data_IF_418785176953
#
_entry.id   IF_418785176953
#
_cell.length_a   1.000
_cell.length_b   1.000
_cell.length_c   1.000
_cell.angle_alpha   90.00
_cell.angle_beta   90.00
_cell.angle_gamma   90.00
#
_symmetry.space_group_name_H-M   'P 1'
#
loop_
_entity.id
_entity.type
_entity.pdbx_description
1 polymer ?
#
# COMPACT_ATOMS: atom_id res chain seq x y z
N UNK A 1 -0.40 26.71 -31.24
CA UNK A 1 0.40 27.60 -31.62
C UNK A 1 0.25 29.09 -30.65
N UNK A 2 -0.55 29.32 -30.84
CA UNK A 2 0.06 31.07 -29.66
C UNK A 2 0.76 30.40 -28.32
N UNK A 3 0.39 29.32 -27.51
CA UNK A 3 1.03 29.17 -26.31
C UNK A 3 2.20 28.79 -26.42
N UNK A 4 2.86 27.97 -27.98
CA UNK A 4 4.31 27.46 -27.83
C UNK A 4 5.22 28.63 -27.85
N UNK A 5 4.72 29.42 -28.96
CA UNK A 5 5.44 30.68 -29.50
C UNK A 5 5.53 31.76 -28.47
N UNK A 6 4.36 32.21 -27.32
CA UNK A 6 4.64 32.44 -26.22
C UNK A 6 5.87 31.60 -25.31
N UNK A 7 5.80 30.85 -25.05
CA UNK A 7 6.73 29.51 -24.07
C UNK A 7 8.16 30.33 -24.65
N UNK A 8 8.51 30.16 -25.98
CA UNK A 8 9.78 30.06 -26.68
C UNK A 8 9.65 32.08 -26.49
N UNK A 9 9.01 32.87 -26.23
CA UNK A 9 9.73 34.02 -26.15
C UNK A 9 9.89 34.76 -24.95
N UNK A 10 9.11 33.56 -23.51
CA UNK A 10 9.86 34.17 -22.59
C UNK A 10 10.71 33.43 -22.18
N UNK A 11 11.06 31.88 -22.73
CA UNK A 11 12.28 31.37 -22.70
C UNK A 11 13.29 31.90 -22.96
N UNK A 12 13.18 33.06 -23.91
CA UNK A 12 14.44 33.22 -24.57
C UNK A 12 14.68 35.14 -24.05
N UNK A 13 13.72 35.21 -23.12
CA UNK A 13 13.37 36.68 -22.35
C UNK A 13 14.70 36.24 -20.87
N UNK A 14 13.90 35.18 -20.29
CA UNK A 14 14.44 35.00 -19.32
C UNK A 14 16.35 34.68 -19.29
N UNK A 15 16.22 33.60 -20.69
CA UNK A 15 18.03 33.56 -20.72
C UNK A 15 18.77 34.45 -21.20
N UNK A 16 17.94 35.89 -21.60
CA UNK A 16 18.68 37.05 -21.80
C UNK A 16 19.08 37.89 -20.67
N UNK A 17 18.66 37.58 -19.15
CA UNK A 17 18.47 37.97 -17.92
C UNK A 17 17.24 38.90 -17.71
N UNK A 18 16.46 38.42 -18.66
CA UNK A 18 15.35 40.03 -17.83
C UNK A 18 14.32 38.71 -17.13
N UNK A 19 14.27 39.47 -15.75
CA UNK A 19 13.35 39.42 -14.46
C UNK A 19 11.97 38.99 -15.05
N UNK A 20 11.51 37.60 -15.70
CA UNK A 20 10.21 37.51 -15.81
C UNK A 20 9.19 37.71 -14.59
N UNK A 21 7.71 38.10 -15.00
CA UNK A 21 6.88 38.25 -14.01
C UNK A 21 6.21 37.03 -13.45
N UNK A 22 5.51 37.14 -12.23
CA UNK A 22 5.66 36.00 -11.54
C UNK A 22 4.64 34.98 -12.06
N UNK A 23 3.57 35.57 -12.81
CA UNK A 23 2.65 34.99 -13.89
C UNK A 23 3.34 34.06 -15.39
N UNK A 24 4.41 34.84 -16.04
CA UNK A 24 5.08 34.75 -16.67
C UNK A 24 5.98 33.91 -15.85
N UNK A 25 6.95 33.51 -15.10
CA UNK A 25 7.74 32.54 -14.90
C UNK A 25 7.15 30.94 -14.71
N UNK A 26 5.63 31.73 -13.95
CA UNK A 26 4.72 30.35 -13.53
C UNK A 26 3.84 29.63 -14.81
N UNK A 27 3.92 30.43 -15.80
CA UNK A 27 3.74 30.12 -17.25
C UNK A 27 4.40 29.37 -17.53
N UNK A 28 5.84 29.57 -17.74
CA UNK A 28 7.00 28.86 -18.21
C UNK A 28 6.99 27.28 -17.35
N UNK A 29 7.57 27.85 -16.37
CA UNK A 29 7.50 26.42 -15.70
C UNK A 29 6.29 25.52 -16.15
N UNK A 30 4.70 25.57 -15.92
CA UNK A 30 3.85 24.79 -16.21
C UNK A 30 3.74 24.73 -17.30
N UNK A 31 4.06 25.04 -18.77
CA UNK A 31 4.45 24.73 -19.97
C UNK A 31 5.24 23.88 -19.63
N UNK A 32 6.31 24.34 -19.63
CA UNK A 32 7.29 23.45 -19.46
C UNK A 32 7.06 21.78 -18.54
N UNK A 33 6.70 22.01 -17.84
CA UNK A 33 6.07 20.80 -16.83
C UNK A 33 5.17 19.68 -17.78
N UNK A 34 4.11 20.21 -18.72
CA UNK A 34 2.94 19.37 -18.94
C UNK A 34 3.19 19.40 -20.26
N UNK A 35 3.51 20.53 -21.12
CA UNK A 35 3.09 20.46 -22.48
C UNK A 35 4.17 20.36 -23.41
N UNK A 36 5.29 20.70 -22.71
CA UNK A 36 6.82 20.95 -23.67
C UNK A 36 7.05 19.61 -24.08
N UNK A 37 7.24 18.88 -25.62
CA UNK A 37 7.78 17.94 -25.42
C UNK A 37 6.42 16.89 -24.95
N UNK A 38 5.49 16.64 -24.98
CA UNK A 38 4.36 16.07 -24.89
C UNK A 38 4.37 15.28 -23.43
N UNK A 39 4.61 16.04 -22.65
CA UNK A 39 5.12 15.23 -21.15
C UNK A 39 4.14 14.80 -20.55
N UNK A 40 2.87 15.37 -20.56
CA UNK A 40 1.26 15.15 -20.55
C UNK A 40 1.04 13.46 -20.52
N UNK A 41 1.72 12.96 -21.59
CA UNK A 41 1.38 11.86 -22.23
C UNK A 41 2.59 10.72 -21.67
N UNK A 42 3.32 11.21 -21.22
CA UNK A 42 4.53 10.32 -20.19
C UNK A 42 4.09 10.47 -18.82
N UNK A 43 3.35 11.60 -18.36
CA UNK A 43 2.43 11.13 -16.54
C UNK A 43 1.38 9.94 -16.87
N UNK A 44 0.42 10.21 -18.07
CA UNK A 44 -0.09 9.00 -17.81
C UNK A 44 0.12 7.74 -18.67
N UNK A 45 1.60 7.71 -19.18
CA UNK A 45 2.04 6.16 -19.44
C UNK A 45 2.58 5.70 -17.75
N UNK A 46 3.10 6.47 -17.07
CA UNK A 46 3.49 6.09 -15.58
C UNK A 46 2.42 5.77 -15.05
N UNK A 47 1.70 6.63 -15.25
CA UNK A 47 0.04 5.76 -14.00
C UNK A 47 -0.42 4.30 -14.24
N UNK A 48 -0.34 3.70 -16.05
CA UNK A 48 -0.46 2.53 -15.34
C UNK A 48 0.37 1.46 -14.85
N UNK A 49 1.88 2.01 -14.69
CA UNK A 49 2.64 0.88 -13.90
C UNK A 49 2.36 1.21 -12.74
N UNK A 50 1.90 2.14 -11.78
CA UNK A 50 1.71 2.53 -10.69
C UNK A 50 0.35 1.99 -10.09
N UNK A 51 -0.68 1.68 -10.61
CA UNK A 51 -1.38 1.02 -10.51
C UNK A 51 -1.39 -0.52 -10.61
N UNK A 52 -0.39 -0.57 -11.54
CA UNK A 52 -0.02 -2.22 -11.74
C UNK A 52 0.41 -2.47 -10.35
N UNK A 53 1.54 -2.09 -10.15
CA UNK A 53 2.29 -2.32 -8.81
C UNK A 53 1.06 -2.17 -7.37
N UNK A 54 0.57 -1.06 -7.15
CA UNK A 54 -0.89 -0.64 -6.14
C UNK A 54 -1.27 -2.20 -6.15
N UNK A 55 -1.91 -2.61 -7.16
CA UNK A 55 -3.10 -4.23 -7.02
C UNK A 55 -2.01 -5.14 -6.79
N UNK A 56 -0.87 -5.56 -7.48
CA UNK A 56 0.15 -6.40 -7.28
C UNK A 56 0.41 -6.27 -5.40
N UNK A 57 0.53 -5.47 -5.06
CA UNK A 57 1.16 -4.81 -3.64
C UNK A 57 -0.14 -4.79 -2.77
N UNK A 58 -1.48 -4.75 -3.07
CA UNK A 58 -2.54 -4.77 -2.64
C UNK A 58 -2.84 -5.92 -2.26
N UNK A 59 -3.06 -7.18 -3.17
CA UNK A 59 -3.20 -8.34 -3.51
C UNK A 59 -2.04 -9.16 -1.97
N UNK A 60 -1.33 -8.93 -2.51
CA UNK A 60 -0.15 -9.39 -1.83
C UNK A 60 -0.48 -9.13 -0.31
N UNK A 61 -0.81 -7.89 0.03
CA UNK A 61 -0.99 -7.47 1.33
C UNK A 61 -2.22 -8.24 2.12
N UNK A 62 -2.94 -8.21 1.23
CA UNK A 62 -4.54 -9.04 1.84
C UNK A 62 -4.20 -10.05 1.55
N UNK A 63 -3.91 -10.96 1.17
CA UNK A 63 -3.33 -12.54 1.52
C UNK A 63 -2.48 -12.76 2.40
N UNK A 64 -1.38 -12.32 2.44
CA UNK A 64 -0.46 -12.22 3.68
C UNK A 64 -1.16 -12.21 5.01
N UNK A 65 -1.74 -10.52 4.59
CA UNK A 65 -2.31 -9.83 6.08
C UNK A 65 -3.46 -11.30 6.35
N UNK A 66 -4.22 -11.58 5.66
CA UNK A 66 -5.43 -12.19 6.40
C UNK A 66 -5.22 -13.88 7.17
N UNK A 67 -3.81 -14.59 6.41
CA UNK A 67 -3.13 -15.51 6.73
C UNK A 67 -2.89 -15.26 8.41
N UNK A 68 -2.43 -14.10 8.06
CA UNK A 68 -1.37 -13.10 9.90
C UNK A 68 -2.43 -12.79 11.02
N UNK A 69 -3.68 -12.61 10.14
CA UNK A 69 -4.64 -11.92 11.24
C UNK A 69 -5.40 -13.40 11.70
N UNK A 70 -5.29 -14.26 10.53
CA UNK A 70 -6.41 -15.72 11.00
C UNK A 70 -5.30 -16.48 12.30
N UNK A 71 -4.17 -16.58 11.99
CA UNK A 71 -3.27 -17.16 13.05
C UNK A 71 -3.44 -16.72 14.28
N UNK A 72 -3.19 -15.22 14.61
CA UNK A 72 -3.73 -14.71 15.58
C UNK A 72 -4.72 -14.34 16.11
N UNK A 73 -6.02 -14.77 15.36
CA UNK A 73 -7.03 -14.56 15.90
C UNK A 73 -7.45 -16.12 16.64
N UNK A 74 -7.10 -17.04 16.11
CA UNK A 74 -7.60 -18.51 15.82
C UNK A 74 -6.35 -18.48 17.61
N UNK A 75 -5.30 -17.93 18.22
CA UNK A 75 -4.31 -18.19 19.06
C UNK A 75 -5.06 -17.31 20.34
N UNK A 76 -5.89 -15.86 19.92
CA UNK A 76 -6.50 -15.55 21.02
C UNK A 76 -7.93 -15.83 21.72
N UNK A 77 -8.46 -16.87 20.80
CA UNK A 77 -9.47 -17.15 21.17
C UNK A 77 -9.28 -19.34 21.63
N UNK A 78 -8.12 -19.51 21.88
CA UNK A 78 -8.42 -20.51 22.30
C UNK A 78 -9.06 -20.57 23.92
N UNK A 79 -9.12 -21.95 24.14
CA UNK A 79 -9.87 -22.35 25.58
C UNK A 79 -8.63 -22.25 26.48
N UNK A 80 -9.42 -21.50 27.80
CA UNK A 80 -8.79 -21.48 28.72
C UNK A 80 -7.91 -22.77 29.06
N UNK A 81 -6.74 -23.40 29.13
CA UNK A 81 -6.26 -24.34 30.07
C UNK A 81 -6.02 -25.34 28.58
N UNK A 82 -6.42 -24.97 27.07
CA UNK A 82 -5.92 -25.78 26.28
C UNK A 82 -4.90 -25.05 25.13
N UNK A 83 -3.72 -25.26 25.16
CA UNK A 83 -2.71 -24.02 24.47
C UNK A 83 -2.14 -25.54 23.73
N UNK A 84 -2.57 -25.00 22.32
CA UNK A 84 -1.35 -25.65 21.47
C UNK A 84 -0.05 -24.59 21.31
N UNK A 85 0.81 -25.53 21.15
CA UNK A 85 2.54 -25.16 21.35
C UNK A 85 2.88 -24.67 19.70
N UNK A 86 2.32 -25.39 18.47
CA UNK A 86 2.37 -25.23 17.59
C UNK A 86 1.47 -23.61 16.83
N UNK A 87 0.34 -23.85 17.40
CA UNK A 87 -0.25 -22.18 17.09
C UNK A 87 0.69 -21.09 17.85
N UNK A 88 0.86 -21.21 19.21
CA UNK A 88 1.58 -20.63 20.04
C UNK A 88 3.03 -19.57 19.55
N UNK A 89 3.59 -20.92 18.59
CA UNK A 89 5.09 -20.28 17.59
C UNK A 89 4.46 -19.72 16.81
N UNK A 90 3.63 -20.32 16.00
CA UNK A 90 3.31 -19.50 14.66
C UNK A 90 2.98 -18.27 15.33
N UNK A 91 1.81 -17.89 16.24
CA UNK A 91 1.39 -16.71 16.49
C UNK A 91 2.70 -15.91 16.72
N UNK A 92 3.46 -16.07 17.34
CA UNK A 92 4.72 -15.40 17.96
C UNK A 92 5.86 -14.94 16.74
N UNK A 93 5.79 -16.22 15.90
CA UNK A 93 6.35 -15.52 14.40
C UNK A 93 5.28 -14.33 13.81
N UNK A 94 4.08 -14.19 13.70
CA UNK A 94 3.68 -13.45 13.41
C UNK A 94 3.04 -11.98 13.71
N UNK A 95 3.54 -12.39 15.62
CA UNK A 95 3.44 -10.51 15.74
C UNK A 95 5.05 -10.27 15.87
N UNK A 96 6.26 -10.94 15.40
CA UNK A 96 7.31 -10.65 15.32
C UNK A 96 7.32 -10.19 13.80
N UNK A 97 7.26 -10.56 12.82
CA UNK A 97 6.80 -10.23 11.85
C UNK A 97 5.93 -8.67 11.71
N UNK A 98 4.73 -8.41 11.75
CA UNK A 98 3.71 -6.97 12.68
C UNK A 98 4.47 -6.48 13.16
N UNK A 99 5.10 -6.70 13.99
CA UNK A 99 6.29 -5.51 14.55
C UNK A 99 7.29 -4.70 14.20
N UNK A 100 8.04 -5.94 13.36
CA UNK A 100 9.31 -5.74 12.59
C UNK A 100 8.98 -5.17 12.02
N UNK A 101 8.32 -5.31 11.04
CA UNK A 101 7.64 -4.34 9.32
C UNK A 101 7.09 -3.06 10.05
N UNK A 102 5.79 -3.05 10.53
CA UNK A 102 5.27 -1.79 10.88
C UNK A 102 6.58 -1.02 11.67
N UNK A 103 7.65 -1.46 12.76
CA UNK A 103 8.26 -0.74 13.28
C UNK A 103 9.49 -0.14 12.51
N UNK A 104 9.93 -0.80 11.05
CA UNK A 104 10.63 0.18 10.58
C UNK A 104 10.37 1.07 9.23
N UNK A 105 11.31 1.93 8.88
CA UNK A 105 10.91 2.60 7.46
C UNK A 105 10.80 1.82 6.38
N UNK A 106 9.70 2.16 5.42
CA UNK A 106 9.40 1.40 4.37
C UNK A 106 10.53 1.69 3.37
N UNK A 107 11.26 3.03 3.20
CA UNK A 107 12.25 2.89 2.16
C UNK A 107 13.29 2.20 2.92
N UNK A 108 13.83 2.10 3.91
CA UNK A 108 14.43 1.06 4.56
C UNK A 108 14.16 -0.39 3.97
N UNK A 109 13.38 -0.97 4.36
CA UNK A 109 12.79 -2.45 3.64
C UNK A 109 12.78 -2.60 2.05
N UNK A 110 12.63 -1.52 1.37
CA UNK A 110 12.45 -1.50 -0.13
C UNK A 110 13.96 -1.52 -0.25
N UNK A 111 15.42 -0.33 0.12
CA UNK A 111 16.56 -0.65 -0.06
C UNK A 111 17.22 -2.11 0.35
N UNK A 112 16.75 -2.31 1.91
CA UNK A 112 17.13 -4.06 2.28
C UNK A 112 16.41 -5.29 0.71
N UNK A 113 15.25 -5.01 0.27
CA UNK A 113 14.82 -6.06 -0.53
C UNK A 113 15.71 -5.88 -1.72
N UNK A 114 15.88 -4.73 -2.65
CA UNK A 114 16.94 -4.31 -3.60
C UNK A 114 17.74 -4.57 -4.01
N UNK A 115 18.68 -4.58 -2.81
CA UNK A 115 19.92 -4.24 -2.58
C UNK A 115 20.85 -5.47 -2.01
N UNK A 116 19.83 -6.48 -1.26
CA UNK A 116 20.46 -7.39 -0.37
C UNK A 116 19.69 -8.66 -1.01
N UNK A 117 18.56 -8.72 -0.90
CA UNK A 117 17.99 -10.05 -1.13
C UNK A 117 17.53 -9.96 -2.70
N UNK A 118 17.16 -9.18 -3.10
CA UNK A 118 17.07 -9.48 -5.08
C UNK A 118 18.31 -8.68 -5.47
N UNK A 119 19.19 -8.62 -5.02
CA UNK A 119 20.97 -7.53 -5.54
C UNK A 119 20.99 -7.84 -6.67
N UNK A 120 20.80 -9.04 -7.76
CA UNK A 120 20.69 -9.17 -8.78
C UNK A 120 19.85 -9.67 -9.77
N UNK A 121 18.57 -8.60 -9.43
CA UNK A 121 17.49 -8.40 -10.15
C UNK A 121 17.42 -7.37 -10.75
N UNK A 122 16.67 -7.33 -12.11
CA UNK A 122 16.95 -6.54 -13.01
C UNK A 122 15.53 -5.74 -13.12
N UNK A 123 14.36 -6.24 -12.25
CA UNK A 123 13.28 -5.69 -12.85
C UNK A 123 12.70 -4.87 -11.15
N UNK A 124 12.91 -3.99 -10.64
CA UNK A 124 13.17 -3.15 -9.58
C UNK A 124 11.98 -2.84 -9.58
N UNK A 125 10.82 -2.76 -10.22
CA UNK A 125 9.42 -2.13 -9.54
C UNK A 125 8.78 -3.39 -9.55
N UNK A 126 8.82 -4.59 -9.82
CA UNK A 126 8.20 -5.76 -9.08
C UNK A 126 8.90 -6.31 -7.39
N UNK A 127 10.24 -6.21 -7.33
CA UNK A 127 10.89 -5.79 -6.63
C UNK A 127 9.59 -4.77 -5.11
N UNK A 128 9.85 -3.62 -5.96
CA UNK A 128 9.36 -2.78 -4.96
C UNK A 128 7.65 -3.28 -4.89
N UNK A 129 7.13 -3.58 -5.21
CA UNK A 129 5.68 -4.30 -5.63
C UNK A 129 5.72 -5.31 -4.42
N UNK A 130 6.74 -6.26 -4.35
CA UNK A 130 6.55 -7.50 -3.55
C UNK A 130 7.22 -6.46 -1.89
N UNK A 131 8.23 -5.86 -2.17
CA UNK A 131 8.52 -5.00 -0.28
C UNK A 131 7.23 -4.18 0.03
N UNK A 132 6.39 -3.24 -0.79
CA UNK A 132 5.28 -2.74 -0.58
C UNK A 132 4.17 -3.85 -0.07
N UNK A 133 4.39 -5.16 -0.68
CA UNK A 133 2.78 -6.16 -0.62
C UNK A 133 3.14 -6.64 0.93
N UNK A 134 4.53 -7.07 1.19
CA UNK A 134 4.75 -7.89 2.57
C UNK A 134 4.92 -6.76 3.65
N UNK A 135 5.09 -4.87 3.22
CA UNK A 135 5.06 -4.33 4.08
C UNK A 135 3.08 -4.01 4.81
N UNK A 136 2.47 -3.73 3.31
CA UNK A 136 0.74 -3.62 3.22
C UNK A 136 0.46 -5.29 4.31
N UNK A 137 1.13 -5.89 4.01
CA UNK A 137 0.20 -7.14 5.22
C UNK A 137 0.44 -7.50 6.19
N UNK A 138 1.30 -6.42 6.96
CA UNK A 138 1.53 -6.41 8.39
C UNK A 138 0.50 -5.33 8.56
N UNK A 139 -0.20 -4.29 7.97
CA UNK A 139 -1.03 -3.33 8.10
C UNK A 139 -1.95 -4.04 8.05
N UNK A 140 -2.38 -4.72 6.75
CA UNK A 140 -3.72 -5.24 6.59
C UNK A 140 -4.06 -6.36 7.62
N UNK A 141 -3.34 -7.06 8.57
CA UNK A 141 -3.39 -8.08 9.16
C UNK A 141 -4.00 -7.54 10.62
N UNK A 142 -3.72 -6.20 11.17
CA UNK A 142 -3.67 -5.29 12.34
C UNK A 142 -5.25 -4.56 12.17
N UNK A 143 -5.40 -4.14 10.31
CA UNK A 143 -7.22 -4.33 10.16
C UNK A 143 -8.18 -4.76 10.18
N UNK A 144 -7.59 -6.01 9.72
CA UNK A 144 -8.64 -7.70 9.66
C UNK A 144 -8.80 -7.50 10.89
N UNK A 145 -7.31 -8.06 12.21
CA UNK A 145 -7.68 -7.93 13.53
C UNK A 145 -8.98 -6.95 13.97
N UNK A 146 -8.77 -5.91 14.28
CA UNK A 146 -9.02 -4.62 14.54
C UNK A 146 -10.83 -4.52 13.94
N UNK A 147 -10.82 -5.02 12.49
CA UNK A 147 -12.09 -5.13 12.38
C UNK A 147 -13.02 -6.57 13.24
N UNK A 148 -12.76 -7.41 13.07
CA UNK A 148 -13.08 -8.77 13.71
C UNK A 148 -13.20 -8.43 15.38
N UNK A 149 -12.48 -7.63 16.13
CA UNK A 149 -12.61 -7.26 17.55
C UNK A 149 -13.54 -6.27 17.64
N UNK A 150 -14.14 -5.54 16.60
CA UNK A 150 -15.11 -4.16 16.88
C UNK A 150 -16.45 -4.71 16.30
N UNK A 151 -16.47 -5.91 15.84
CA UNK A 151 -17.66 -6.77 15.96
C UNK A 151 -18.20 -7.15 17.48
N UNK A 152 -19.51 -6.70 18.29
CA UNK A 152 -19.77 -6.99 19.81
C UNK A 152 -19.85 -8.53 19.71
N UNK A 153 -19.38 -8.69 21.11
CA UNK A 153 -18.81 -10.28 21.65
C UNK A 153 -20.86 -10.84 21.66
N UNK A 154 -21.50 -10.15 22.24
CA UNK A 154 -22.82 -10.31 22.03
C UNK A 154 -23.53 -11.14 20.53
N UNK A 155 -22.73 -10.67 19.22
CA UNK A 155 -23.18 -11.89 18.66
C UNK A 155 -22.76 -12.96 18.26
N UNK A 156 -21.54 -13.42 18.85
CA UNK A 156 -21.43 -14.81 18.92
C UNK A 156 -22.28 -15.53 19.96
N UNK A 157 -22.57 -15.15 21.07
CA UNK A 157 -23.26 -15.75 22.40
C UNK A 157 -24.46 -15.63 21.75
N UNK A 158 -25.46 -14.51 21.10
CA UNK A 158 -26.90 -15.25 20.09
C UNK A 158 -26.66 -16.16 19.19
N UNK A 159 -25.60 -16.24 18.37
CA UNK A 159 -25.59 -16.91 17.30
C UNK A 159 -25.39 -18.66 18.21
N UNK A 160 -24.86 -18.66 18.83
CA UNK A 160 -24.72 -20.02 20.47
C UNK A 160 -25.17 -20.42 20.87
N UNK A 161 -26.72 -19.17 21.25
CA UNK A 161 -28.27 -19.23 21.78
C UNK A 161 -28.97 -19.89 21.08
N UNK A 162 -28.80 -19.46 19.79
CA UNK A 162 -29.68 -20.04 18.98
C UNK A 162 -29.46 -21.42 18.32
N UNK A 163 -28.47 -22.29 18.69
CA UNK A 163 -27.96 -23.36 18.57
C UNK A 163 -27.06 -23.69 17.94
N UNK A 164 -26.36 -22.77 16.91
CA UNK A 164 -25.58 -22.15 15.75
C UNK A 164 -23.57 -22.91 16.69
N UNK A 165 -22.93 -23.68 15.54
CA UNK A 165 -21.56 -23.79 16.42
C UNK A 165 -20.61 -22.73 15.84
N UNK A 166 -19.69 -22.69 16.79
CA UNK A 166 -18.71 -21.53 16.56
C UNK A 166 -18.11 -21.18 14.75
N UNK A 167 -17.86 -21.99 14.30
CA UNK A 167 -18.06 -21.94 12.48
C UNK A 167 -18.77 -20.92 11.83
N UNK A 168 -20.19 -21.73 12.42
CA UNK A 168 -20.96 -21.68 11.17
C UNK A 168 -21.52 -19.41 12.12
N UNK A 169 -21.46 -19.40 13.00
CA UNK A 169 -21.76 -17.92 14.02
C UNK A 169 -20.88 -17.17 13.52
N UNK A 170 -19.34 -17.66 13.02
CA UNK A 170 -18.43 -17.07 12.69
C UNK A 170 -18.48 -16.48 11.10
N UNK A 171 -18.78 -17.24 10.30
CA UNK A 171 -18.69 -17.20 8.91
C UNK A 171 -20.27 -16.44 8.37
N UNK A 172 -21.50 -16.66 9.60
CA UNK A 172 -22.65 -16.23 9.44
C UNK A 172 -22.92 -14.76 9.61
N UNK A 173 -22.00 -14.56 11.08
CA UNK A 173 -22.44 -13.98 11.60
C UNK A 173 -21.71 -12.08 11.82
N UNK A 174 -20.36 -13.15 12.04
CA UNK A 174 -19.34 -12.33 12.25
C UNK A 174 -18.58 -11.44 11.48
N UNK A 175 -17.64 -12.50 10.43
CA UNK A 175 -17.39 -12.30 9.25
C UNK A 175 -17.55 -11.27 8.44
N UNK A 176 -19.75 -11.19 8.04
CA UNK A 176 -19.91 -10.27 7.36
C UNK A 176 -20.35 -9.07 7.75
N UNK A 177 -19.94 -8.17 9.25
CA UNK A 177 -20.48 -7.62 10.16
C UNK A 177 -18.68 -6.59 10.58
N UNK A 178 -17.29 -7.83 10.08
CA UNK A 178 -16.25 -6.97 10.21
C UNK A 178 -15.46 -6.61 8.84
N UNK A 179 -16.29 -7.42 7.84
CA UNK A 179 -16.11 -6.79 6.52
C UNK A 179 -16.36 -5.60 6.31
N UNK A 180 -17.52 -5.29 6.89
CA UNK A 180 -17.96 -3.70 6.57
C UNK A 180 -17.03 -2.94 7.62
N UNK A 181 -16.88 -2.80 8.24
CA UNK A 181 -16.03 -2.47 9.31
C UNK A 181 -14.19 -2.80 8.69
N UNK A 182 -13.78 -3.16 7.96
CA UNK A 182 -12.63 -3.47 7.41
C UNK A 182 -12.03 -3.07 6.01
N UNK A 183 -13.29 -2.70 4.98
CA UNK A 183 -13.51 -2.05 4.04
C UNK A 183 -13.19 -1.01 3.82
N UNK A 184 -13.29 0.48 4.48
CA UNK A 184 -12.70 1.61 4.94
C UNK A 184 -11.51 1.66 4.88
N UNK A 185 -10.83 1.31 5.90
CA UNK A 185 -9.49 0.80 6.48
C UNK A 185 -8.62 0.18 5.33
N UNK A 186 -9.12 -0.57 4.46
CA UNK A 186 -8.42 -1.01 2.97
C UNK A 186 -8.51 -0.13 2.11
N UNK A 187 -9.02 0.35 2.21
CA UNK A 187 -9.40 1.35 1.11
C UNK A 187 -8.33 2.43 1.18
N UNK A 188 -8.36 3.18 2.30
CA UNK A 188 -7.69 4.01 2.74
C UNK A 188 -5.65 2.88 2.48
N UNK A 189 -5.49 2.08 3.06
CA UNK A 189 -4.67 1.07 2.35
C UNK A 189 -4.02 0.96 1.30
N UNK A 190 -5.37 1.11 0.56
CA UNK A 190 -5.00 1.44 -1.18
C UNK A 190 -4.34 2.63 -1.72
N UNK A 191 -5.10 3.57 -0.88
CA UNK A 191 -4.34 5.02 -1.14
C UNK A 191 -2.75 5.40 -0.30
N UNK A 192 -2.58 4.35 0.32
CA UNK A 192 -1.23 4.56 1.07
C UNK A 192 -0.35 4.11 0.59
N UNK A 193 -0.65 2.74 -0.21
CA UNK A 193 0.22 1.91 -1.27
C UNK A 193 0.19 3.31 -2.60
N UNK A 194 -0.94 3.91 -3.03
CA UNK A 194 -0.74 4.51 -4.39
C UNK A 194 0.43 5.61 -4.06
N UNK A 195 0.64 6.52 -2.93
CA UNK A 195 1.78 7.14 -2.20
C UNK A 195 3.16 6.65 -2.45
N UNK A 196 2.56 5.42 -1.89
CA UNK A 196 4.58 4.28 -1.29
C UNK A 196 5.02 4.18 -2.77
N UNK A 197 4.47 3.66 -3.83
CA UNK A 197 4.72 2.97 -4.90
C UNK A 197 5.79 4.61 -5.35
N UNK A 198 5.74 5.85 -5.15
CA UNK A 198 6.95 6.40 -5.13
C UNK A 198 8.28 6.07 -5.15
N UNK A 199 8.21 5.87 -3.95
CA UNK A 199 9.68 5.27 -3.44
C UNK A 199 10.12 4.44 -4.20
N UNK A 200 9.21 3.48 -5.15
CA UNK A 200 10.29 2.11 -6.14
C UNK A 200 11.35 3.63 -6.70
N UNK A 201 10.85 4.54 -6.95
CA UNK A 201 11.85 5.37 -7.94
C UNK A 201 13.14 5.60 -7.47
N UNK A 202 13.37 5.48 -5.93
CA UNK A 202 14.84 5.32 -5.42
C UNK A 202 15.31 3.77 -5.94
N UNK A 203 14.88 3.19 -5.67
CA UNK A 203 15.47 1.95 -6.08
C UNK A 203 15.72 1.71 -7.82
N UNK A 204 15.07 2.52 -8.61
CA UNK A 204 15.55 2.70 -9.96
C UNK A 204 14.51 2.14 -10.74
N UNK A 205 12.53 1.88 -10.22
CA UNK A 205 11.78 1.15 -10.71
C UNK A 205 11.10 2.26 -11.28
N UNK A 206 10.50 2.18 -12.30
CA UNK A 206 9.40 2.80 -13.09
C UNK A 206 7.82 2.90 -12.59
N UNK A 207 7.54 4.10 -12.45
CA UNK A 207 6.17 4.50 -11.79
C UNK A 207 5.92 5.78 -12.02
N UNK A 208 4.89 6.35 -11.86
CA UNK A 208 4.35 7.59 -12.11
C UNK A 208 5.61 9.01 -11.92
N UNK A 209 6.20 9.01 -11.02
CA UNK A 209 7.47 9.53 -10.32
C UNK A 209 8.40 9.68 -11.44
N UNK A 210 8.84 8.55 -11.77
CA UNK A 210 9.68 8.29 -12.46
C UNK A 210 9.71 8.68 -14.37
N UNK A 211 8.67 8.86 -14.26
CA UNK A 211 7.86 9.57 -15.41
C UNK A 211 7.68 11.17 -15.55
N UNK A 212 7.74 11.77 -14.08
CA UNK A 212 7.66 13.32 -14.20
C UNK A 212 9.30 13.82 -14.17
#
# INVERSE_FOLDING_TARGET
MRMAAQYEMLTQLAKAGTKLDFGQDLFVKFYQAFIASNRWQQYLKGVIPTLYVTAIALTIGVVLGSVVALVRVAHDQQRRGHHDPALAVANAVCKLYATVIRGTPMMVQMLIMSMVIFANSRNFTMVGALALGINSGAYVSEIIRGGLMAVDPGQMEAGRSLGLNYITTMALIVIPQAIRSVLPALGNEFIVLLKDTSLITVIGGKELLYAA
#
